data_IF_035181657716
#
_entry.id   IF_035181657716
#
_cell.length_a   1.000
_cell.length_b   1.000
_cell.length_c   1.000
_cell.angle_alpha   90.00
_cell.angle_beta   90.00
_cell.angle_gamma   90.00
#
_symmetry.space_group_name_H-M   'P 1'
#
loop_
_entity.id
_entity.type
_entity.pdbx_description
1 polymer ?
#
# COMPACT_ATOMS: atom_id res chain seq x y z
N UNK A 1 -11.09 -19.49 7.53
CA UNK A 1 -9.52 -19.01 7.96
C UNK A 1 -8.90 -18.21 7.67
N UNK A 2 -7.88 -17.54 8.48
CA UNK A 2 -6.64 -16.79 7.82
C UNK A 2 -6.01 -17.29 7.02
N UNK A 3 -5.52 -16.59 5.95
CA UNK A 3 -4.82 -17.01 5.03
C UNK A 3 -3.30 -15.96 4.42
N UNK A 4 -2.25 -16.64 4.56
CA UNK A 4 -0.89 -15.88 4.12
C UNK A 4 -1.32 -15.25 2.93
N UNK A 5 -0.75 -14.16 2.51
CA UNK A 5 -1.04 -13.48 0.96
C UNK A 5 -0.67 -14.33 0.05
N UNK A 6 0.52 -14.93 -0.33
CA UNK A 6 0.93 -16.16 -1.20
C UNK A 6 -0.03 -17.39 -0.89
N UNK A 7 -0.29 -17.93 -0.16
CA UNK A 7 -1.44 -18.85 -0.23
C UNK A 7 -2.76 -17.95 -0.76
N UNK A 8 -3.35 -17.05 -0.26
CA UNK A 8 -4.46 -16.30 -0.92
C UNK A 8 -4.33 -16.07 -2.48
N UNK A 9 -3.38 -15.78 -2.59
CA UNK A 9 -3.21 -14.71 -4.18
C UNK A 9 -2.62 -15.98 -4.63
N UNK A 10 -1.47 -16.84 -4.65
CA UNK A 10 -0.83 -18.00 -5.80
C UNK A 10 -1.40 -19.35 -5.25
N UNK A 11 -1.21 -19.99 -4.32
CA UNK A 11 -1.93 -21.38 -4.14
C UNK A 11 -3.30 -21.22 -4.69
N UNK A 12 -4.06 -20.35 -3.90
CA UNK A 12 -5.64 -20.06 -4.33
C UNK A 12 -6.27 -19.65 -4.80
N UNK A 13 -5.40 -19.07 -6.18
CA UNK A 13 -5.50 -17.68 -7.32
C UNK A 13 -6.51 -16.72 -6.72
N UNK A 14 -6.72 -16.06 -5.93
CA UNK A 14 -7.60 -14.84 -5.39
C UNK A 14 -8.63 -15.30 -5.54
N UNK A 15 -9.38 -16.70 -5.06
CA UNK A 15 -10.71 -16.89 -5.64
C UNK A 15 -11.65 -16.91 -4.53
N UNK A 16 -10.77 -17.33 -2.69
CA UNK A 16 -11.90 -17.23 -1.92
C UNK A 16 -12.07 -15.59 -1.47
N UNK A 17 -13.78 -15.24 -1.17
CA UNK A 17 -13.67 -14.29 -0.92
C UNK A 17 -13.00 -13.34 0.33
N UNK A 18 -12.91 -12.01 0.07
CA UNK A 18 -11.76 -11.28 1.29
C UNK A 18 -12.84 -10.60 2.03
N UNK A 19 -12.99 -10.87 3.32
CA UNK A 19 -13.59 -9.94 3.98
C UNK A 19 -12.41 -8.94 4.96
N UNK A 20 -11.23 -9.43 5.22
CA UNK A 20 -10.69 -8.48 5.73
C UNK A 20 -8.95 -8.79 5.23
N UNK A 21 -8.36 -7.75 5.29
CA UNK A 21 -6.80 -7.39 4.99
C UNK A 21 -6.24 -7.49 6.58
N UNK A 22 -5.19 -8.29 7.36
CA UNK A 22 -4.88 -8.45 8.20
C UNK A 22 -3.58 -7.79 7.60
N UNK A 23 -2.80 -6.54 8.41
CA UNK A 23 -1.48 -6.04 8.70
C UNK A 23 -1.05 -6.27 9.83
N UNK A 24 0.39 -6.38 9.78
CA UNK A 24 1.18 -6.34 10.93
C UNK A 24 1.05 -5.21 12.16
N UNK A 25 1.22 -5.10 13.18
CA UNK A 25 1.11 -4.07 14.33
C UNK A 25 2.51 -3.81 14.65
N UNK A 26 2.21 -2.24 15.09
CA UNK A 26 3.64 -2.04 15.63
C UNK A 26 4.78 -1.97 14.55
N UNK A 27 4.63 -1.74 13.29
CA UNK A 27 5.92 -1.95 12.26
C UNK A 27 6.17 -0.24 12.52
N UNK A 28 7.74 0.06 11.83
CA UNK A 28 8.17 1.12 12.09
C UNK A 28 9.19 1.50 10.55
N UNK A 29 9.29 2.46 9.75
CA UNK A 29 10.03 2.67 8.72
C UNK A 29 11.55 2.75 9.37
N UNK A 30 12.15 2.01 8.51
CA UNK A 30 13.75 2.53 8.57
C UNK A 30 14.18 4.11 8.35
N UNK A 31 15.19 4.57 9.03
CA UNK A 31 15.78 6.40 9.40
C UNK A 31 16.03 6.65 7.73
N UNK A 32 16.69 5.77 6.89
CA UNK A 32 16.44 6.00 5.15
C UNK A 32 14.79 6.36 4.93
N UNK A 33 14.19 5.44 5.23
CA UNK A 33 13.04 6.23 4.24
C UNK A 33 12.29 7.09 4.83
N UNK A 34 12.20 7.59 5.95
CA UNK A 34 11.73 8.81 6.72
C UNK A 34 12.77 10.31 5.94
N UNK A 35 14.02 9.83 5.87
CA UNK A 35 14.79 11.23 5.43
C UNK A 35 14.42 11.06 3.81
N UNK A 36 14.18 10.03 3.23
CA UNK A 36 13.78 10.24 1.77
C UNK A 36 12.58 10.72 1.51
N UNK A 37 11.47 10.08 2.66
CA UNK A 37 10.39 11.41 2.60
C UNK A 37 10.12 12.74 2.55
N UNK A 38 10.83 13.11 3.85
CA UNK A 38 11.25 14.55 4.28
C UNK A 38 12.08 15.17 3.24
N UNK A 39 13.10 14.89 2.57
CA UNK A 39 13.71 15.41 1.35
C UNK A 39 13.05 15.79 -0.09
N UNK A 40 12.49 14.74 -0.33
CA UNK A 40 11.38 14.55 -1.21
C UNK A 40 10.81 16.18 -1.89
N UNK A 41 11.06 16.34 -2.89
CA UNK A 41 10.31 16.98 -4.07
C UNK A 41 8.53 16.92 -4.26
N UNK A 42 8.36 15.70 -4.40
CA UNK A 42 7.17 14.98 -4.57
C UNK A 42 7.43 13.70 -3.80
N UNK A 43 6.26 13.12 -3.81
CA UNK A 43 5.58 12.01 -3.38
C UNK A 43 4.77 11.24 -4.52
N UNK A 44 5.31 10.09 -5.15
CA UNK A 44 4.28 9.26 -6.27
C UNK A 44 3.88 8.07 -5.85
N UNK A 45 2.47 7.66 -5.63
CA UNK A 45 2.17 6.33 -5.00
C UNK A 45 1.59 6.05 -6.65
N UNK A 46 2.41 5.01 -6.58
CA UNK A 46 1.94 4.07 -8.15
C UNK A 46 0.96 3.40 -8.65
N UNK A 47 0.52 2.95 -9.92
CA UNK A 47 -0.96 2.59 -9.87
C UNK A 47 -0.88 0.72 -9.23
N UNK A 48 -0.37 1.18 -8.45
CA UNK A 48 -0.57 -0.57 -7.33
C UNK A 48 -2.01 -0.81 -6.74
N UNK A 49 -2.34 -2.00 -6.59
CA UNK A 49 -3.10 -2.59 -5.53
C UNK A 49 -3.33 -1.76 -4.17
N UNK A 50 -4.34 -1.09 -4.20
CA UNK A 50 -4.05 -0.53 -3.09
C UNK A 50 -4.24 -0.57 -1.48
N UNK A 51 -4.56 -2.24 -1.68
CA UNK A 51 -5.07 -2.92 -0.36
C UNK A 51 -3.71 -4.05 -0.09
N UNK A 52 -3.57 -4.51 -0.68
CA UNK A 52 -2.29 -5.40 -0.61
C UNK A 52 -0.71 -5.27 -1.04
N UNK A 53 -0.51 -4.02 -2.00
CA UNK A 53 0.64 -3.19 -2.30
C UNK A 53 1.12 -2.24 -1.51
N UNK A 54 0.08 -0.85 -1.62
CA UNK A 54 0.56 0.83 -1.10
C UNK A 54 -0.74 0.27 0.16
N UNK A 55 -1.49 -0.08 1.15
CA UNK A 55 -1.69 -0.08 3.01
C UNK A 55 -0.70 -0.74 3.53
N UNK A 56 -0.09 -1.68 2.51
CA UNK A 56 0.56 -2.44 3.90
C UNK A 56 2.16 -1.57 3.84
N UNK A 57 2.25 -0.28 2.96
CA UNK A 57 3.74 0.43 2.91
C UNK A 57 2.95 1.62 4.03
N UNK A 58 1.68 2.50 3.96
CA UNK A 58 1.41 3.14 4.83
C UNK A 58 0.96 2.40 6.36
N UNK A 59 0.99 1.40 6.36
CA UNK A 59 0.63 1.18 7.58
C UNK A 59 2.32 1.22 8.50
N UNK A 60 3.41 1.48 7.81
CA UNK A 60 4.44 1.35 8.59
C UNK A 60 4.24 2.75 8.84
N UNK A 61 4.56 3.38 10.41
CA UNK A 61 4.84 4.24 10.66
C UNK A 61 5.92 4.77 11.08
N UNK A 62 6.54 6.08 10.15
CA UNK A 62 5.33 7.44 10.60
C UNK A 62 4.44 7.25 9.05
N UNK A 63 4.82 6.49 8.11
CA UNK A 63 4.55 6.49 6.02
C UNK A 63 3.55 7.18 6.36
N UNK A 64 2.33 7.04 6.54
CA UNK A 64 0.96 7.69 6.43
C UNK A 64 0.72 8.87 6.93
N UNK A 65 1.60 9.34 7.88
CA UNK A 65 1.29 10.76 8.51
C UNK A 65 2.06 11.60 7.68
N UNK A 66 3.18 11.85 7.08
CA UNK A 66 4.37 12.41 6.68
C UNK A 66 3.38 12.86 5.05
N UNK A 67 3.14 11.54 4.58
CA UNK A 67 2.19 11.48 3.30
C UNK A 67 1.06 12.23 3.55
N UNK A 68 0.55 12.43 4.10
CA UNK A 68 -1.12 13.33 4.62
C UNK A 68 -1.04 14.56 5.22
N UNK A 69 0.57 14.83 5.86
CA UNK A 69 0.54 16.32 6.15
C UNK A 69 1.23 16.82 5.43
N UNK A 70 1.56 16.71 3.85
CA UNK A 70 1.91 17.22 2.69
C UNK A 70 1.55 17.02 1.57
N UNK A 71 -0.07 16.95 1.55
CA UNK A 71 -1.27 16.53 0.51
C UNK A 71 -0.75 17.15 -0.89
N UNK A 72 -0.29 18.24 -1.39
CA UNK A 72 0.58 18.65 -2.06
C UNK A 72 1.19 18.94 -3.20
N UNK A 73 2.17 17.99 -2.32
CA UNK A 73 3.45 16.69 -3.15
C UNK A 73 3.21 15.61 -3.23
N UNK A 74 2.04 15.53 -2.80
CA UNK A 74 1.89 14.02 -3.52
C UNK A 74 0.51 13.82 -4.66
N UNK A 75 1.54 12.71 -5.31
CA UNK A 75 0.74 12.37 -6.56
C UNK A 75 0.51 11.02 -6.98
N UNK A 76 -0.91 11.29 -7.20
CA UNK A 76 -1.56 9.26 -6.87
C UNK A 76 -1.68 9.08 -8.35
N UNK A 77 -1.52 7.56 -8.78
CA UNK A 77 -2.37 7.53 -10.49
C UNK A 77 -3.21 6.16 -9.96
N UNK A 78 -4.32 6.21 -10.82
CA UNK A 78 -5.00 4.71 -10.29
C UNK A 78 -4.88 3.96 -10.87
N UNK A 79 -4.52 2.69 -10.43
CA UNK A 79 -4.64 1.60 -10.80
C UNK A 79 -6.09 0.90 -11.60
N UNK A 80 -7.09 1.72 -11.30
CA UNK A 80 -8.63 1.59 -12.38
C UNK A 80 -8.61 2.11 -13.28
N UNK A 81 -8.66 1.38 -14.62
CA UNK A 81 -9.21 1.74 -16.06
C UNK A 81 -10.61 1.18 -16.29
N UNK A 82 -11.27 2.15 -16.67
CA UNK A 82 -12.95 1.51 -17.34
C UNK A 82 -13.80 1.41 -16.01
N UNK A 83 -13.13 1.30 -14.89
CA UNK A 83 -13.53 0.64 -13.33
C UNK A 83 -13.64 -0.73 -13.29
N UNK A 84 -12.59 -1.09 -13.64
CA UNK A 84 -11.75 -2.38 -13.51
C UNK A 84 -10.03 -2.29 -13.21
N UNK A 85 -9.34 -3.65 -12.25
CA UNK A 85 -8.37 -3.60 -12.20
C UNK A 85 -7.84 -3.95 -13.44
N UNK A 86 -6.16 -3.27 -13.05
CA UNK A 86 -5.61 -3.64 -14.56
C UNK A 86 -5.08 -5.23 -14.54
N UNK A 87 -4.68 -5.97 -13.61
CA UNK A 87 -4.01 -6.96 -13.16
C UNK A 87 -4.91 -7.22 -11.36
N UNK A 88 -5.06 -8.54 -10.77
CA UNK A 88 -5.34 -8.62 -9.59
C UNK A 88 -6.63 -8.56 -9.21
#
# INVERSE_FOLDING_TARGET
GLLSFQSWFVERRWQPAVRKVQLPEDVRATPQVAAALEEADFVTIAPSNPFVSIDPILNVYPIREMITDLPEMVLAVSPIIGGQAVKG
#
